data_IF_588643173804
#
_entry.id   IF_588643173804
#
_cell.length_a   1.000
_cell.length_b   1.000
_cell.length_c   1.000
_cell.angle_alpha   90.00
_cell.angle_beta   90.00
_cell.angle_gamma   90.00
#
_symmetry.space_group_name_H-M   'P 1'
#
loop_
_entity.id
_entity.type
_entity.pdbx_description
1 polymer ?
#
# COMPACT_ATOMS: atom_id res chain seq x y z
N UNK A 1 -15.03 -1.02 14.64
CA UNK A 1 -14.93 -0.10 13.36
C UNK A 1 -14.88 -1.81 12.38
N UNK A 2 -16.29 -1.72 11.77
CA UNK A 2 -16.48 -3.05 11.29
C UNK A 2 -15.82 -3.28 10.37
N UNK A 3 -15.22 -4.50 10.04
CA UNK A 3 -15.11 -5.28 8.73
C UNK A 3 -13.58 -5.25 8.36
N UNK A 4 -13.00 -4.33 9.75
CA UNK A 4 -11.10 -4.24 9.87
C UNK A 4 -10.49 -5.33 9.60
N UNK A 5 -9.73 -5.47 8.82
CA UNK A 5 -8.99 -6.95 9.04
C UNK A 5 -8.10 -7.32 10.02
N UNK A 6 -7.37 -8.09 10.47
CA UNK A 6 -6.48 -8.15 11.62
C UNK A 6 -5.22 -8.75 11.11
N UNK A 7 -4.16 -8.21 11.13
CA UNK A 7 -3.04 -8.39 10.94
C UNK A 7 -2.09 -9.04 11.88
N UNK A 8 -1.15 -10.07 11.31
CA UNK A 8 -0.49 -10.37 12.11
C UNK A 8 0.64 -9.59 12.90
N UNK A 9 1.19 -9.69 14.19
CA UNK A 9 1.96 -8.82 14.66
C UNK A 9 3.32 -9.01 13.77
N UNK A 10 4.27 -7.89 13.69
CA UNK A 10 5.11 -7.85 12.75
C UNK A 10 6.10 -8.78 13.66
N UNK A 11 6.73 -9.94 12.71
CA UNK A 11 7.77 -10.59 13.29
C UNK A 11 8.88 -10.11 13.18
N UNK A 12 10.16 -10.80 14.30
CA UNK A 12 11.38 -10.32 14.70
C UNK A 12 12.35 -10.37 14.01
N UNK A 13 12.80 -9.24 12.94
CA UNK A 13 13.92 -9.08 11.99
C UNK A 13 13.08 -8.67 11.04
N UNK A 14 11.70 -8.66 10.87
CA UNK A 14 10.52 -8.09 9.56
C UNK A 14 11.13 -6.53 9.54
N UNK A 15 11.44 -5.77 8.68
CA UNK A 15 11.16 -4.34 8.53
C UNK A 15 9.97 -3.86 8.11
N UNK A 16 9.04 -4.43 7.10
CA UNK A 16 7.69 -4.06 6.87
C UNK A 16 6.81 -3.47 7.92
N UNK A 17 6.63 -2.17 7.95
CA UNK A 17 5.31 -1.90 8.90
C UNK A 17 4.46 -2.51 8.39
N UNK A 18 3.26 -3.05 8.73
CA UNK A 18 1.61 -3.02 8.02
C UNK A 18 0.49 -2.79 8.73
N UNK A 19 -0.01 -1.31 8.87
CA UNK A 19 -0.48 -0.94 9.37
C UNK A 19 -2.20 -0.61 8.80
N UNK A 20 -3.34 -1.50 9.61
CA UNK A 20 -4.55 -1.36 9.27
C UNK A 20 -5.53 -0.57 9.97
N UNK A 21 -4.80 0.27 10.88
CA UNK A 21 -5.47 0.85 12.21
C UNK A 21 -6.39 2.21 11.42
N UNK A 22 -6.37 2.80 10.41
CA UNK A 22 -7.00 3.45 9.82
C UNK A 22 -7.69 3.17 8.52
N UNK A 23 -8.29 1.89 8.95
CA UNK A 23 -8.89 0.53 8.00
C UNK A 23 -10.62 1.90 7.08
N UNK A 24 -10.49 2.23 5.82
CA UNK A 24 -9.91 1.05 4.83
C UNK A 24 -8.89 1.52 4.22
N UNK A 25 -8.14 2.71 4.59
CA UNK A 25 -7.08 3.20 4.18
C UNK A 25 -6.22 2.23 5.04
N UNK A 26 -5.09 1.60 4.60
CA UNK A 26 -3.83 0.52 4.40
C UNK A 26 -2.06 1.13 4.39
N UNK A 27 -1.65 1.67 5.41
CA UNK A 27 -0.40 1.74 5.12
C UNK A 27 0.77 1.38 5.44
N UNK A 28 1.61 0.91 4.36
CA UNK A 28 2.67 -0.34 3.82
C UNK A 28 3.96 0.73 4.14
N UNK A 29 5.22 0.87 4.97
CA UNK A 29 6.01 1.04 5.12
C UNK A 29 7.62 0.18 4.41
N UNK A 30 7.84 0.12 3.71
CA UNK A 30 9.13 -0.35 3.48
C UNK A 30 10.28 -0.24 3.74
N UNK A 31 11.31 -0.92 4.49
CA UNK A 31 12.56 -0.73 5.11
C UNK A 31 13.49 -0.47 3.69
N UNK A 32 14.78 0.03 4.25
CA UNK A 32 15.93 0.39 3.61
C UNK A 32 16.67 -1.01 3.00
N UNK A 33 16.50 -2.31 3.37
CA UNK A 33 16.15 -2.78 3.02
C UNK A 33 15.20 -4.32 2.47
N UNK A 34 14.79 -4.97 1.81
CA UNK A 34 13.88 -5.77 1.58
C UNK A 34 14.46 -7.32 1.61
N UNK A 35 14.38 -7.77 2.58
CA UNK A 35 14.62 -9.32 2.81
C UNK A 35 13.63 -10.58 2.16
N UNK A 36 14.01 -11.62 2.09
CA UNK A 36 12.92 -12.32 1.66
C UNK A 36 11.32 -12.93 2.91
N UNK A 37 12.05 -12.69 4.15
CA UNK A 37 10.61 -12.76 5.31
C UNK A 37 10.04 -11.65 5.04
N UNK A 38 10.26 -10.29 4.71
CA UNK A 38 9.61 -9.51 4.60
C UNK A 38 8.74 -9.49 3.77
N UNK A 39 8.92 -9.89 2.44
CA UNK A 39 8.07 -10.66 1.56
C UNK A 39 7.24 -11.55 2.06
N UNK A 40 7.26 -12.18 2.61
CA UNK A 40 6.89 -13.80 3.41
C UNK A 40 5.04 -12.80 4.07
N UNK A 41 6.37 -11.75 4.85
CA UNK A 41 5.14 -11.39 6.09
C UNK A 41 4.30 -9.93 5.27
N UNK A 42 4.90 -9.44 4.38
CA UNK A 42 3.91 -8.40 3.22
C UNK A 42 2.60 -9.47 2.59
N UNK A 43 3.02 -10.34 2.05
CA UNK A 43 2.12 -11.46 1.61
C UNK A 43 0.87 -12.10 2.45
N UNK A 44 1.49 -12.27 3.51
CA UNK A 44 0.24 -12.63 4.38
C UNK A 44 -0.78 -11.74 5.38
N UNK A 45 0.04 -11.18 5.33
CA UNK A 45 -0.16 -9.39 5.71
C UNK A 45 -1.96 -8.98 4.45
N UNK A 46 -1.08 -9.25 3.25
CA UNK A 46 -2.60 -8.65 1.95
C UNK A 46 -3.20 -9.94 1.91
N UNK A 47 -3.01 -11.11 2.20
CA UNK A 47 -3.91 -12.15 2.35
C UNK A 47 -5.50 -11.40 3.48
N UNK A 48 -4.97 -11.02 4.56
CA UNK A 48 -5.62 -10.97 5.47
C UNK A 48 -6.57 -9.46 5.39
N UNK A 49 -5.96 -8.41 4.15
CA UNK A 49 -6.55 -7.48 3.69
C UNK A 49 -7.82 -8.00 2.29
N UNK A 50 -7.27 -9.36 2.00
CA UNK A 50 -8.05 -9.43 0.49
C UNK A 50 -9.58 -10.11 1.63
N UNK A 51 -9.13 -10.82 2.36
CA UNK A 51 -10.20 -11.61 2.96
C UNK A 51 -11.34 -10.66 3.64
N UNK A 52 -10.63 -9.38 3.94
CA UNK A 52 -11.99 -8.59 4.90
C UNK A 52 -13.58 -8.22 3.45
N UNK A 53 -14.13 -7.80 3.64
CA UNK A 53 -15.69 -8.00 3.19
C UNK A 53 -15.80 -6.76 2.41
N UNK A 54 -14.67 -5.42 3.04
CA UNK A 54 -14.72 -4.52 1.93
C UNK A 54 -13.83 -3.79 1.21
N UNK A 55 -13.83 -3.15 0.43
CA UNK A 55 -12.86 -2.95 -0.14
C UNK A 55 -11.86 -1.50 0.39
N UNK A 56 -10.69 -1.34 -0.06
CA UNK A 56 -9.62 -0.78 0.92
C UNK A 56 -8.46 -0.10 -0.31
N UNK A 57 -8.52 1.11 -0.11
CA UNK A 57 -7.08 1.60 -0.49
C UNK A 57 -5.52 1.33 0.12
N UNK A 58 -4.53 1.41 -0.84
CA UNK A 58 -2.83 1.16 -0.44
C UNK A 58 -2.53 2.45 -0.64
N UNK A 59 -1.27 3.15 0.51
CA UNK A 59 -0.39 3.65 0.70
C UNK A 59 0.58 2.95 1.08
N UNK A 60 2.04 2.74 -0.18
CA UNK A 60 2.80 2.43 -0.06
C UNK A 60 3.94 3.09 -0.30
N UNK A 61 5.04 3.61 1.67
CA UNK A 61 6.24 4.25 1.41
C UNK A 61 7.04 3.02 1.33
N UNK A 62 7.79 3.90 0.29
CA UNK A 62 9.22 3.25 -0.14
C UNK A 62 10.47 4.10 0.06
N UNK A 63 10.12 5.22 0.98
CA UNK A 63 11.09 6.68 0.78
C UNK A 63 12.34 5.26 1.91
N UNK A 64 12.15 4.70 2.63
CA UNK A 64 13.55 4.08 3.71
C UNK A 64 14.64 3.43 2.17
N UNK A 65 13.94 2.75 1.08
CA UNK A 65 14.39 2.05 0.47
C UNK A 65 15.97 2.89 -0.42
N UNK A 66 16.76 1.91 -0.23
CA UNK A 66 18.14 2.49 -0.31
C UNK A 66 18.46 1.91 -2.21
N UNK A 67 17.44 0.51 -2.47
CA UNK A 67 17.94 0.41 -3.37
C UNK A 67 17.07 -0.36 -4.10
N UNK A 68 16.71 -0.92 -5.82
CA UNK A 68 15.84 -1.80 -6.23
C UNK A 68 15.54 -3.03 -5.39
N UNK A 69 15.20 -3.59 -4.87
CA UNK A 69 15.06 -4.78 -4.84
C UNK A 69 15.37 -6.08 -5.55
N UNK A 70 15.88 -7.06 -5.29
CA UNK A 70 16.76 -7.72 -6.11
C UNK A 70 15.61 -8.66 -7.11
N UNK A 71 15.98 -9.14 -8.60
CA UNK A 71 15.49 -9.96 -9.46
C UNK A 71 14.41 -10.72 -9.26
N UNK A 72 15.32 -11.69 -7.82
CA UNK A 72 14.39 -13.06 -7.35
C UNK A 72 13.13 -12.28 -6.70
N UNK A 73 13.21 -10.83 -5.72
CA UNK A 73 12.05 -10.56 -4.67
C UNK A 73 11.34 -10.07 -5.44
N UNK A 74 11.68 -8.94 -6.54
CA UNK A 74 10.75 -8.42 -7.87
C UNK A 74 9.94 -9.93 -8.67
N UNK A 75 10.25 -10.98 -8.56
CA UNK A 75 9.93 -11.74 -9.63
C UNK A 75 8.54 -12.80 -8.44
N UNK A 76 8.85 -12.84 -7.06
CA UNK A 76 8.00 -13.07 -6.37
C UNK A 76 6.63 -12.20 -6.07
N UNK A 77 7.10 -11.27 -5.90
CA UNK A 77 5.93 -10.02 -5.81
C UNK A 77 4.69 -10.32 -7.16
N UNK A 78 5.52 -10.09 -8.21
CA UNK A 78 4.92 -10.33 -9.21
C UNK A 78 4.25 -11.64 -9.68
N UNK A 79 4.65 -12.52 -9.09
CA UNK A 79 4.05 -14.05 -9.44
C UNK A 79 2.82 -14.18 -7.96
N UNK A 80 2.77 -13.26 -6.91
CA UNK A 80 2.09 -13.01 -6.52
C UNK A 80 0.62 -12.51 -6.58
N UNK A 81 0.66 -10.99 -7.27
CA UNK A 81 -0.17 -9.82 -7.59
C UNK A 81 -0.54 -11.06 -8.94
N UNK A 82 0.12 -11.48 -9.91
CA UNK A 82 -0.33 -12.48 -11.17
C UNK A 82 -1.26 -13.30 -10.45
N UNK A 83 -1.01 -14.05 -9.63
CA UNK A 83 -1.81 -14.54 -8.76
C UNK A 83 -3.05 -14.54 -8.18
N UNK A 84 -3.42 -13.48 -8.21
CA UNK A 84 -4.31 -12.74 -7.60
C UNK A 84 -5.20 -11.92 -8.02
N UNK A 85 -4.94 -11.51 -9.64
CA UNK A 85 -5.11 -10.39 -9.79
C UNK A 85 -6.81 -10.32 -9.41
N UNK A 86 -7.70 -10.94 -10.11
CA UNK A 86 -9.44 -10.91 -9.99
C UNK A 86 -9.60 -10.84 -8.34
N UNK A 87 -9.09 -10.41 -7.33
CA UNK A 87 -9.39 -10.47 -5.85
C UNK A 87 -8.68 -8.95 -5.65
N UNK A 88 -7.46 -8.69 -5.96
CA UNK A 88 -6.90 -7.62 -6.01
C UNK A 88 -7.93 -6.27 -6.45
N UNK A 89 -8.02 -6.87 -8.21
CA UNK A 89 -9.43 -5.92 -8.83
C UNK A 89 -10.43 -5.82 -8.33
N UNK A 90 -11.36 -6.55 -7.78
CA UNK A 90 -11.91 -6.51 -6.77
C UNK A 90 -11.93 -5.60 -5.38
N UNK A 91 -11.28 -5.79 -4.53
CA UNK A 91 -11.01 -5.31 -3.52
C UNK A 91 -10.30 -3.87 -3.36
N UNK A 92 -9.23 -3.51 -4.26
CA UNK A 92 -8.52 -2.67 -3.87
C UNK A 92 -9.08 -1.49 -4.89
N UNK A 93 -9.31 -0.08 -4.18
CA UNK A 93 -9.66 0.82 -4.72
C UNK A 93 -8.51 1.42 -5.71
N UNK A 94 -7.81 1.69 -5.14
CA UNK A 94 -6.29 2.47 -5.60
C UNK A 94 -4.90 1.83 -5.00
N UNK A 95 -3.76 1.95 -5.12
CA UNK A 95 -2.31 2.12 -4.56
C UNK A 95 -1.80 2.93 -5.11
N UNK A 96 -0.97 3.72 -3.85
CA UNK A 96 -0.77 5.16 -4.33
C UNK A 96 0.88 4.72 -3.32
N UNK A 97 1.81 4.48 -4.60
CA UNK A 97 3.10 4.43 -4.09
C UNK A 97 4.30 5.38 -4.24
N UNK A 98 5.00 5.74 -3.08
CA UNK A 98 5.40 6.74 -2.44
C UNK A 98 6.82 6.66 -2.42
N UNK A 99 7.54 7.30 -3.55
CA UNK A 99 9.22 7.91 -4.26
C UNK A 99 9.72 8.67 -4.12
N UNK A 100 10.68 8.71 -3.28
CA UNK A 100 11.44 9.56 -3.04
C UNK A 100 12.64 9.70 -3.45
N UNK A 101 12.93 8.59 -4.36
CA UNK A 101 14.45 8.23 -4.89
C UNK A 101 13.87 8.12 -6.46
N UNK A 102 15.02 8.98 -7.46
CA UNK A 102 14.55 9.30 -8.77
C UNK A 102 15.31 7.93 -9.33
N UNK A 103 15.61 7.20 -9.31
CA UNK A 103 16.54 5.84 -9.68
C UNK A 103 15.45 4.46 -9.34
N UNK A 104 15.02 4.87 -8.00
CA UNK A 104 13.59 3.72 -7.83
C UNK A 104 12.13 4.01 -8.48
N UNK A 105 12.37 5.41 -8.45
CA UNK A 105 10.77 6.22 -9.54
C UNK A 105 10.99 5.52 -11.22
N UNK A 106 12.33 5.54 -11.66
CA UNK A 106 12.52 5.08 -13.00
C UNK A 106 12.38 3.55 -13.26
N UNK A 107 12.69 2.80 -11.90
CA UNK A 107 12.49 1.74 -12.47
C UNK A 107 10.85 1.29 -12.17
N UNK A 108 10.14 1.64 -10.67
CA UNK A 108 8.95 1.85 -10.72
C UNK A 108 7.99 1.90 -12.21
N UNK A 109 8.27 2.56 -12.66
CA UNK A 109 8.09 3.31 -13.92
C UNK A 109 7.94 1.97 -15.13
N UNK A 110 9.32 1.34 -15.30
CA UNK A 110 9.60 0.89 -16.45
C UNK A 110 8.89 -0.68 -16.06
N UNK A 111 8.77 -1.13 -15.18
CA UNK A 111 7.97 -2.22 -14.27
C UNK A 111 6.71 -1.91 -14.36
N UNK A 112 5.93 -0.88 -14.22
CA UNK A 112 4.48 -0.64 -14.70
C UNK A 112 4.16 -0.76 -16.27
N UNK A 113 5.07 -0.43 -17.05
CA UNK A 113 4.63 -0.55 -18.30
C UNK A 113 4.86 -1.82 -18.92
N UNK A 114 5.78 -2.57 -18.09
CA UNK A 114 5.66 -3.72 -18.56
C UNK A 114 4.73 -5.36 -18.01
N UNK A 115 4.90 -4.80 -16.95
CA UNK A 115 3.42 -5.20 -16.20
C UNK A 115 2.26 -4.35 -15.59
N UNK A 116 1.03 -4.29 -16.05
CA UNK A 116 0.21 -3.28 -15.99
C UNK A 116 -0.70 -3.84 -14.36
N UNK A 117 -0.78 -3.12 -13.38
CA UNK A 117 -1.25 -3.16 -12.36
C UNK A 117 -2.91 -3.82 -12.67
N UNK A 118 -3.05 -4.67 -11.55
CA UNK A 118 -4.88 -5.08 -11.53
C UNK A 118 -5.80 -3.79 -11.19
N UNK A 119 -5.09 -2.97 -10.51
CA UNK A 119 -6.04 -1.64 -9.87
C UNK A 119 -5.11 -0.72 -10.16
N UNK A 120 -6.10 0.61 -10.00
CA UNK A 120 -5.28 2.08 -10.11
C UNK A 120 -4.03 1.93 -9.41
N UNK A 121 -3.13 2.70 -9.95
CA UNK A 121 -1.61 2.41 -9.40
C UNK A 121 -1.49 3.52 -9.85
N UNK A 122 -0.32 4.77 -8.59
CA UNK A 122 0.15 6.33 -9.08
C UNK A 122 1.06 6.28 -8.11
N UNK A 123 1.65 7.00 -8.99
CA UNK A 123 3.04 7.72 -8.19
C UNK A 123 2.96 8.65 -6.99
N UNK A 124 3.81 8.67 -6.28
CA UNK A 124 3.60 9.95 -5.30
C UNK A 124 5.03 10.64 -5.03
N UNK A 125 5.40 11.84 -4.48
CA UNK A 125 6.88 12.50 -3.66
C UNK A 125 6.76 12.38 -2.70
N UNK A 126 5.14 12.24 -1.69
CA UNK A 126 5.24 12.45 -0.22
C UNK A 126 3.99 11.29 0.21
N UNK A 127 4.01 11.41 0.99
CA UNK A 127 2.72 10.57 1.97
C UNK A 127 1.30 11.48 1.94
N UNK A 128 1.66 12.64 2.20
CA UNK A 128 0.93 13.49 2.41
C UNK A 128 0.04 13.36 1.13
N UNK A 129 0.14 13.70 -0.22
CA UNK A 129 0.02 13.72 -1.45
C UNK A 129 -1.23 12.11 -1.70
N UNK A 130 0.18 11.30 -1.52
CA UNK A 130 -0.53 9.63 -1.66
C UNK A 130 -1.32 9.66 -0.74
N UNK A 131 -1.95 9.28 0.45
CA UNK A 131 -3.02 9.54 1.26
C UNK A 131 -4.13 10.29 0.79
N UNK A 132 -4.03 11.53 0.20
CA UNK A 132 -5.22 12.45 -0.24
C UNK A 132 -5.75 11.68 -0.69
N UNK A 133 -4.79 11.05 -1.91
CA UNK A 133 -5.48 10.23 -3.21
C UNK A 133 -6.56 9.07 -3.48
N UNK A 134 -5.86 8.30 -2.19
CA UNK A 134 -6.62 7.65 -1.36
C UNK A 134 -7.67 7.59 -0.47
N UNK A 135 -7.62 8.59 -0.04
CA UNK A 135 -8.95 9.16 0.75
C UNK A 135 -9.94 9.67 -0.27
N UNK A 136 -9.40 10.37 -0.75
CA UNK A 136 -10.64 11.01 -2.43
C UNK A 136 -10.93 9.66 -2.86
N UNK A 137 -10.25 8.30 -2.96
CA UNK A 137 -11.01 7.01 -4.01
C UNK A 137 -11.80 6.50 -2.36
N UNK A 138 -11.65 6.53 -1.50
CA UNK A 138 -12.62 5.69 -0.47
C UNK A 138 -14.03 6.26 -0.23
N UNK A 139 -13.68 7.83 -0.24
CA UNK A 139 -14.98 8.64 -0.51
C UNK A 139 -15.86 8.53 -1.83
N UNK A 140 -14.96 8.55 -2.79
CA UNK A 140 -15.69 7.90 -3.63
C UNK A 140 -16.49 6.89 -3.91
N UNK A 141 -16.17 5.88 -3.29
CA UNK A 141 -15.96 4.22 -3.10
C UNK A 141 -17.60 4.42 -2.38
N UNK A 142 -18.42 5.39 -1.61
CA UNK A 142 -19.29 5.60 -0.62
C UNK A 142 -18.52 4.96 0.49
N UNK A 143 -17.38 4.89 1.39
CA UNK A 143 -17.06 4.22 2.60
C UNK A 143 -16.98 5.75 3.30
N UNK A 144 -16.96 5.32 4.44
CA UNK A 144 -16.51 6.42 5.75
C UNK A 144 -14.94 6.31 5.85
N UNK A 145 -14.00 7.36 5.86
CA UNK A 145 -13.00 7.43 5.90
C UNK A 145 -12.86 8.02 7.69
N UNK A 146 -11.82 7.67 8.46
CA UNK A 146 -11.59 7.51 9.66
C UNK A 146 -10.86 8.66 10.08
N UNK A 147 -10.38 9.67 11.21
CA UNK A 147 -10.35 11.00 11.78
C UNK A 147 -8.96 10.51 11.29
N UNK A 148 -8.21 9.50 11.75
CA UNK A 148 -6.77 9.79 11.72
C UNK A 148 -6.02 9.51 10.01
N UNK A 149 -7.56 9.32 9.05
CA UNK A 149 -6.80 9.21 7.53
C UNK A 149 -6.74 10.61 6.83
N UNK A 150 -7.72 11.00 7.92
CA UNK A 150 -7.76 13.06 7.72
C UNK A 150 -6.54 13.64 7.62
N UNK A 151 -5.87 13.31 9.20
CA UNK A 151 -4.77 13.84 9.95
C UNK A 151 -3.46 13.72 8.97
N UNK A 152 -3.38 12.39 8.30
CA UNK A 152 -2.84 11.85 7.31
C UNK A 152 -2.46 13.17 5.98
N UNK A 153 -3.10 12.65 6.12
CA UNK A 153 -3.71 13.84 3.93
C UNK A 153 -3.49 15.23 4.36
N UNK A 154 -2.90 15.51 5.80
CA UNK A 154 -3.10 17.00 6.61
C UNK A 154 -4.40 18.39 6.88
N UNK A 155 -5.30 17.49 6.10
CA UNK A 155 -6.90 18.07 5.83
C UNK A 155 -7.98 18.09 7.72
N UNK A 156 -6.87 17.63 8.62
CA UNK A 156 -7.65 17.75 9.69
C UNK A 156 -7.97 19.30 10.13
N UNK A 157 -7.01 20.20 9.83
CA UNK A 157 -6.81 21.82 10.03
C UNK A 157 -8.21 22.36 9.30
N UNK A 158 -8.41 21.86 8.29
CA UNK A 158 -9.38 22.41 7.09
C UNK A 158 -10.77 22.29 7.74
N UNK A 159 -11.29 21.69 8.65
CA UNK A 159 -12.42 20.79 9.28
C UNK A 159 -12.73 21.90 10.18
N UNK A 160 -11.64 22.51 10.95
CA UNK A 160 -12.15 23.60 11.81
C UNK A 160 -12.38 22.88 13.21
N UNK A 161 -11.98 22.27 13.76
CA UNK A 161 -12.31 21.04 15.04
C UNK A 161 -11.66 21.28 15.65
#
# INVERSE_FOLDING_TARGET
MVGRPEVGAQPAGVGIEFDVSMWPLVLVSIPARLEIDDIVYLQESYEHVFAAPTRHALVVDTTPLESIPDATLRRRMKEFEDGRRPIIRERNIGSAIVLSNSLVRGAYTALRWISPQPAPNKAFANVRDAARWCVEGIEADGQEVPAGAYILTGMSEAVGL
#
